data_IF_628148140346
#
_entry.id   IF_628148140346
#
_cell.length_a   1.000
_cell.length_b   1.000
_cell.length_c   1.000
_cell.angle_alpha   90.00
_cell.angle_beta   90.00
_cell.angle_gamma   90.00
#
_symmetry.space_group_name_H-M   'P 1'
#
loop_
_entity.id
_entity.type
_entity.pdbx_description
1 polymer ?
#
# COMPACT_ATOMS: atom_id res chain seq x y z
N UNK A 1 -33.14 27.69 41.15
CA UNK A 1 -31.50 27.36 41.02
C UNK A 1 -32.13 26.24 40.01
N UNK A 2 -31.81 26.76 38.74
CA UNK A 2 -31.94 25.78 37.76
C UNK A 2 -30.49 25.54 37.01
N UNK A 3 -30.02 24.19 37.66
CA UNK A 3 -28.91 23.75 36.65
C UNK A 3 -29.80 23.63 35.06
N UNK A 4 -28.78 24.24 34.81
CA UNK A 4 -28.91 23.88 32.98
C UNK A 4 -27.62 22.55 32.72
N UNK A 5 -27.92 21.70 32.36
CA UNK A 5 -27.41 20.82 31.50
C UNK A 5 -27.07 21.02 30.20
N UNK A 6 -25.66 21.37 30.41
CA UNK A 6 -25.29 21.17 28.87
C UNK A 6 -24.84 20.13 28.51
N UNK A 7 -25.44 19.51 27.27
CA UNK A 7 -25.06 18.46 26.86
C UNK A 7 -23.85 18.45 25.56
N UNK A 8 -22.33 18.06 26.22
CA UNK A 8 -21.08 18.18 25.37
C UNK A 8 -21.61 16.88 24.30
N UNK A 9 -22.11 17.72 22.56
CA UNK A 9 -21.64 17.36 21.43
C UNK A 9 -20.00 17.02 21.09
N UNK A 10 -20.07 15.70 21.13
CA UNK A 10 -18.67 15.32 21.25
C UNK A 10 -18.98 14.96 19.23
N UNK A 11 -17.97 16.04 18.61
CA UNK A 11 -18.09 15.89 17.47
C UNK A 11 -16.92 14.86 17.32
N UNK A 12 -17.24 13.95 16.59
CA UNK A 12 -15.95 12.69 16.18
C UNK A 12 -15.37 13.28 14.88
N UNK A 13 -14.15 13.96 14.98
CA UNK A 13 -13.74 14.63 13.36
C UNK A 13 -12.95 12.85 12.71
N UNK A 14 -13.82 12.55 12.00
CA UNK A 14 -13.47 11.47 11.17
C UNK A 14 -12.20 12.27 10.05
N UNK A 15 -11.37 12.20 10.12
CA UNK A 15 -10.06 12.42 9.67
C UNK A 15 -10.42 11.35 7.97
N UNK A 16 -10.20 11.50 6.95
CA UNK A 16 -9.77 10.38 5.78
C UNK A 16 -8.45 10.23 5.73
N UNK A 17 -8.22 8.56 5.82
CA UNK A 17 -6.99 8.04 5.20
C UNK A 17 -6.61 7.77 4.00
N UNK A 18 -5.52 8.31 3.62
CA UNK A 18 -4.89 8.60 2.04
C UNK A 18 -4.24 7.29 1.99
N UNK A 19 -4.26 6.54 1.45
CA UNK A 19 -3.97 5.01 1.18
C UNK A 19 -2.79 5.62 0.12
N UNK A 20 -1.59 5.51 0.71
CA UNK A 20 -0.55 5.62 -0.23
C UNK A 20 0.05 4.34 -0.66
N UNK A 21 0.46 4.26 -1.84
CA UNK A 21 1.34 2.91 -2.20
C UNK A 21 2.57 2.68 -1.43
N UNK A 22 2.35 1.14 -1.25
CA UNK A 22 3.72 0.55 0.06
C UNK A 22 4.64 -0.09 -0.78
N UNK A 23 6.06 0.18 -1.05
CA UNK A 23 6.92 -0.30 -0.93
C UNK A 23 7.46 -1.62 -0.23
N UNK A 24 7.47 -3.01 -0.89
CA UNK A 24 7.63 -4.00 -0.36
C UNK A 24 9.41 -4.48 -0.91
N UNK A 25 10.68 -4.29 -0.32
CA UNK A 25 11.61 -5.00 -0.33
C UNK A 25 11.69 -6.58 0.10
N UNK A 26 11.39 -7.26 -1.41
CA UNK A 26 11.14 -8.99 -1.11
C UNK A 26 12.79 -9.32 -0.39
N UNK A 27 12.75 -9.87 0.91
CA UNK A 27 14.06 -10.41 1.43
C UNK A 27 14.12 -9.23 2.62
N UNK A 28 13.64 -8.02 2.61
CA UNK A 28 14.13 -6.71 3.73
C UNK A 28 15.68 -6.90 3.07
N UNK A 29 16.47 -7.34 4.09
CA UNK A 29 17.77 -7.26 3.65
C UNK A 29 18.45 -7.61 2.97
N UNK A 30 18.02 -9.31 3.54
CA UNK A 30 18.56 -10.44 2.85
C UNK A 30 18.82 -10.37 0.92
N UNK A 31 17.74 -9.56 0.50
CA UNK A 31 17.20 -9.02 -0.76
C UNK A 31 16.56 -10.62 -1.43
N UNK A 32 16.90 -10.74 -2.95
CA UNK A 32 16.30 -11.74 -3.62
C UNK A 32 17.11 -12.90 -3.84
N UNK A 33 17.82 -13.91 -3.24
CA UNK A 33 18.83 -15.14 -2.44
C UNK A 33 17.98 -16.78 -2.33
N UNK A 34 18.56 -17.22 -2.42
CA UNK A 34 18.30 -18.66 -2.04
C UNK A 34 18.80 -18.99 -0.73
N UNK A 35 17.54 -20.06 -0.03
CA UNK A 35 17.91 -20.53 0.99
C UNK A 35 17.25 -19.50 2.57
N UNK A 36 16.12 -18.54 1.64
CA UNK A 36 15.20 -17.43 2.37
C UNK A 36 14.10 -17.76 2.51
N UNK A 37 13.75 -17.81 4.13
CA UNK A 37 11.86 -18.17 4.41
C UNK A 37 11.51 -17.16 3.43
N UNK A 38 11.04 -16.77 2.39
CA UNK A 38 9.79 -16.24 1.76
C UNK A 38 8.32 -16.33 2.32
N UNK A 39 7.56 -17.38 2.88
CA UNK A 39 6.66 -17.52 3.31
C UNK A 39 6.40 -16.71 4.78
N UNK A 40 7.81 -17.04 5.39
CA UNK A 40 7.77 -16.57 6.93
C UNK A 40 8.10 -14.73 6.71
N UNK A 41 8.61 -14.45 5.27
CA UNK A 41 8.59 -12.98 5.45
C UNK A 41 7.47 -12.48 4.86
N UNK A 42 6.89 -12.85 3.65
CA UNK A 42 5.45 -12.76 3.05
C UNK A 42 4.01 -12.46 5.07
N UNK A 43 4.42 -13.17 6.27
CA UNK A 43 3.81 -13.50 6.91
C UNK A 43 3.04 -12.01 7.37
N UNK A 44 2.31 -11.96 7.44
CA UNK A 44 1.39 -10.33 8.22
C UNK A 44 1.90 -9.37 7.16
N UNK A 45 2.15 -9.39 6.37
CA UNK A 45 2.28 -7.99 5.52
C UNK A 45 1.26 -7.79 4.83
N UNK A 46 0.12 -6.95 4.46
CA UNK A 46 -0.61 -6.29 3.75
C UNK A 46 -0.75 -5.75 2.19
N UNK A 47 -0.03 -6.69 1.50
CA UNK A 47 -0.34 -6.12 -0.09
C UNK A 47 -1.65 -6.16 -0.29
N UNK A 48 -1.81 -4.69 -1.23
CA UNK A 48 -2.40 -4.03 -1.67
C UNK A 48 -2.62 -3.87 -3.43
N UNK A 49 -3.72 -3.67 -4.07
CA UNK A 49 -3.73 -3.30 -5.04
C UNK A 49 -2.86 -1.89 -5.00
N UNK A 50 -1.95 -1.12 -6.54
CA UNK A 50 -0.84 -0.34 -6.15
C UNK A 50 0.33 -0.29 -5.55
N UNK A 51 0.59 -0.82 -4.80
CA UNK A 51 1.95 -1.71 -4.02
C UNK A 51 2.83 -2.39 -4.72
N UNK A 52 3.76 -2.23 -4.43
CA UNK A 52 5.35 -2.38 -5.04
C UNK A 52 6.11 -3.41 -4.88
N UNK A 53 6.61 -5.02 -5.23
CA UNK A 53 7.49 -5.46 -4.70
C UNK A 53 9.05 -5.32 -5.53
N UNK A 54 9.68 -4.93 -4.74
CA UNK A 54 11.00 -4.76 -5.00
C UNK A 54 12.51 -5.99 -5.02
N UNK A 55 12.96 -6.52 -6.02
CA UNK A 55 13.33 -7.47 -6.19
C UNK A 55 15.00 -7.28 -6.19
N UNK A 56 15.61 -7.00 -5.10
CA UNK A 56 17.47 -6.76 -5.32
C UNK A 56 18.30 -8.03 -5.46
N UNK A 57 19.11 -8.17 -6.15
CA UNK A 57 19.79 -9.14 -6.45
C UNK A 57 21.30 -8.71 -6.76
N UNK A 58 22.11 -9.10 -7.05
CA UNK A 58 23.59 -9.32 -8.01
C UNK A 58 22.72 -9.63 -9.59
N UNK A 59 23.27 -8.59 -10.30
CA UNK A 59 22.64 -8.56 -11.69
C UNK A 59 23.51 -10.39 -12.11
N UNK A 60 22.71 -10.80 -13.19
CA UNK A 60 23.50 -12.48 -13.56
C UNK A 60 23.55 -13.33 -12.53
N UNK A 61 22.89 -13.13 -11.03
CA UNK A 61 22.97 -14.43 -10.29
C UNK A 61 21.40 -14.56 -10.24
N UNK A 62 20.64 -13.90 -9.90
CA UNK A 62 19.30 -14.21 -9.60
C UNK A 62 18.45 -13.56 -11.03
N UNK A 63 16.86 -13.96 -11.30
CA UNK A 63 16.48 -12.89 -12.09
C UNK A 63 14.61 -13.46 -11.52
N UNK A 64 13.61 -13.00 -12.05
CA UNK A 64 12.46 -12.90 -11.39
C UNK A 64 11.21 -13.33 -12.71
N UNK A 65 10.84 -14.17 -12.68
CA UNK A 65 9.69 -14.45 -13.22
C UNK A 65 8.02 -14.25 -12.22
N UNK A 66 7.17 -13.92 -12.66
CA UNK A 66 5.49 -14.05 -12.53
C UNK A 66 5.17 -15.04 -13.10
N UNK A 67 4.55 -15.78 -12.21
CA UNK A 67 4.12 -16.89 -12.72
C UNK A 67 2.86 -17.82 -11.95
N UNK A 68 2.31 -18.64 -12.62
CA UNK A 68 0.37 -19.12 -12.33
C UNK A 68 1.29 -20.04 -10.77
N UNK A 69 0.63 -20.62 -10.01
CA UNK A 69 0.26 -21.50 -8.92
C UNK A 69 0.58 -22.43 -9.16
N UNK A 70 0.55 -23.38 -10.27
CA UNK A 70 1.22 -24.88 -10.91
C UNK A 70 2.91 -24.61 -11.25
N UNK A 71 3.16 -23.93 -11.97
CA UNK A 71 4.39 -23.34 -12.18
C UNK A 71 5.11 -22.77 -11.19
N UNK A 72 4.81 -22.12 -10.37
CA UNK A 72 5.10 -21.60 -8.87
C UNK A 72 5.77 -22.90 -7.83
N UNK A 73 4.64 -24.11 -7.82
CA UNK A 73 4.39 -25.29 -7.22
C UNK A 73 5.73 -25.95 -7.56
N UNK A 74 5.49 -26.23 -8.65
CA UNK A 74 6.35 -27.16 -9.49
C UNK A 74 7.82 -26.79 -10.12
N UNK A 75 7.70 -25.49 -9.95
CA UNK A 75 9.21 -24.49 -10.21
C UNK A 75 9.57 -25.23 -11.57
N UNK A 76 8.54 -24.86 -12.67
CA UNK A 76 8.51 -25.18 -13.89
C UNK A 76 9.49 -23.79 -14.53
N UNK A 77 10.45 -23.13 -15.23
CA UNK A 77 11.06 -22.14 -15.64
C UNK A 77 10.47 -21.75 -16.65
N UNK A 78 9.81 -20.78 -17.16
CA UNK A 78 9.35 -19.97 -18.42
C UNK A 78 10.57 -19.95 -19.56
N UNK A 79 11.00 -19.35 -21.00
CA UNK A 79 11.27 -18.94 -21.60
C UNK A 79 12.12 -17.53 -21.08
N UNK A 80 13.63 -17.81 -21.13
CA UNK A 80 14.31 -16.36 -20.18
C UNK A 80 13.99 -15.28 -20.72
N UNK A 81 13.47 -14.91 -22.17
CA UNK A 81 13.08 -13.36 -22.62
C UNK A 81 11.80 -13.23 -21.95
N UNK A 82 11.14 -14.16 -20.92
CA UNK A 82 10.01 -13.13 -19.90
C UNK A 82 10.60 -12.86 -18.70
N UNK A 83 12.09 -13.07 -18.30
CA UNK A 83 12.07 -12.65 -16.65
C UNK A 83 12.78 -11.34 -16.98
N UNK A 84 12.42 -10.61 -15.54
CA UNK A 84 13.24 -9.51 -15.29
C UNK A 84 14.88 -9.77 -14.91
N UNK A 85 15.46 -9.07 -15.39
CA UNK A 85 17.14 -9.66 -14.97
C UNK A 85 17.90 -8.39 -14.43
N UNK A 86 17.39 -7.20 -14.09
CA UNK A 86 18.50 -5.72 -14.20
C UNK A 86 18.67 -5.42 -12.58
N UNK A 87 18.52 -6.80 -11.94
CA UNK A 87 19.01 -6.66 -10.25
C UNK A 87 18.16 -5.81 -9.45
N UNK A 88 17.45 -5.11 -10.26
CA UNK A 88 16.35 -4.10 -9.01
C UNK A 88 14.83 -4.09 -10.06
N UNK A 89 14.39 -4.96 -9.71
CA UNK A 89 13.13 -5.35 -10.31
C UNK A 89 11.93 -4.74 -9.65
N UNK A 90 10.79 -3.68 -9.87
CA UNK A 90 9.96 -3.57 -9.56
C UNK A 90 8.82 -3.85 -10.35
N UNK A 91 7.75 -4.71 -9.24
CA UNK A 91 6.92 -5.02 -10.07
C UNK A 91 5.63 -4.25 -9.27
N UNK A 92 4.50 -3.56 -9.81
CA UNK A 92 3.62 -2.99 -8.93
C UNK A 92 2.36 -4.28 -9.17
N UNK A 93 1.82 -4.33 -7.93
CA UNK A 93 0.81 -5.17 -7.86
C UNK A 93 -0.51 -4.64 -8.27
N UNK A 94 -1.08 -4.51 -9.70
CA UNK A 94 -2.16 -4.27 -10.26
C UNK A 94 -3.47 -4.81 -10.24
N UNK A 95 -3.30 -6.03 -9.47
CA UNK A 95 -4.43 -6.66 -9.39
C UNK A 95 -5.14 -7.37 -8.57
N UNK A 96 -6.00 -7.70 -7.39
CA UNK A 96 -6.21 -9.00 -6.55
C UNK A 96 -6.29 -10.05 -6.52
N UNK A 97 -5.69 -11.05 -5.67
CA UNK A 97 -5.88 -12.14 -5.31
C UNK A 97 -4.28 -12.66 -5.68
N UNK A 98 -4.39 -14.18 -5.61
CA UNK A 98 -2.53 -14.54 -5.53
C UNK A 98 -2.14 -14.15 -6.44
N UNK A 99 -0.60 -14.13 -6.09
CA UNK A 99 0.48 -13.87 -7.32
C UNK A 99 1.73 -14.75 -6.63
N UNK A 100 2.46 -15.13 -7.61
CA UNK A 100 3.37 -15.86 -7.76
C UNK A 100 5.02 -15.46 -8.62
N UNK A 101 5.95 -16.10 -7.72
CA UNK A 101 6.93 -15.31 -8.39
C UNK A 101 7.90 -16.11 -8.16
N UNK A 102 9.50 -16.49 -8.61
CA UNK A 102 10.26 -17.52 -8.77
C UNK A 102 11.49 -17.26 -9.18
N UNK A 103 12.28 -17.44 -9.31
CA UNK A 103 13.53 -17.56 -9.86
C UNK A 103 14.06 -18.30 -10.76
N UNK A 104 14.36 -18.35 -11.74
CA UNK A 104 14.43 -19.66 -12.90
C UNK A 104 15.96 -20.32 -13.18
N UNK A 105 17.07 -19.59 -12.18
CA UNK A 105 18.47 -19.83 -12.45
C UNK A 105 18.90 -21.31 -11.53
N UNK A 106 18.89 -22.36 -12.64
CA UNK A 106 19.37 -23.86 -11.94
C UNK A 106 18.29 -24.18 -11.51
N UNK A 107 18.35 -24.47 -9.90
CA UNK A 107 17.90 -25.45 -8.66
C UNK A 107 17.60 -24.00 -8.16
N UNK A 108 17.69 -23.05 -7.99
CA UNK A 108 17.28 -21.87 -7.24
C UNK A 108 15.74 -21.79 -6.96
N UNK A 109 14.92 -22.12 -7.48
CA UNK A 109 13.39 -22.10 -7.12
C UNK A 109 13.32 -23.53 -6.69
N UNK A 110 13.55 -24.81 -7.03
CA UNK A 110 13.09 -26.22 -6.75
C UNK A 110 14.05 -26.55 -5.25
N UNK A 111 15.25 -26.22 -5.21
CA UNK A 111 16.03 -26.76 -4.10
C UNK A 111 16.43 -25.40 -3.46
N UNK A 112 16.48 -24.61 -3.75
CA UNK A 112 17.40 -23.04 -2.78
C UNK A 112 15.81 -22.41 -2.85
N UNK A 113 14.51 -23.25 -2.81
CA UNK A 113 13.29 -22.11 -1.65
C UNK A 113 13.34 -20.89 -2.86
N UNK A 114 14.16 -19.99 -3.28
CA UNK A 114 13.76 -19.02 -3.89
C UNK A 114 12.78 -18.36 -5.19
N UNK A 115 11.51 -18.40 -4.36
CA UNK A 115 10.10 -18.09 -4.88
C UNK A 115 9.24 -18.14 -3.46
N UNK A 116 8.46 -16.59 -4.01
CA UNK A 116 7.36 -15.71 -3.60
C UNK A 116 6.11 -16.17 -3.52
N UNK A 117 4.91 -16.19 -2.53
CA UNK A 117 3.62 -16.20 -3.01
C UNK A 117 2.92 -15.62 -2.09
N UNK A 118 2.13 -14.24 -2.55
CA UNK A 118 1.23 -13.49 -1.72
C UNK A 118 0.14 -13.27 -1.98
N UNK A 119 -0.76 -12.95 -1.60
CA UNK A 119 -2.08 -12.43 -1.78
C UNK A 119 -2.29 -11.17 -1.70
N UNK A 120 -2.55 -10.76 -3.03
CA UNK A 120 -3.04 -9.29 -2.93
C UNK A 120 -4.62 -8.73 -2.77
N UNK A 121 -4.53 -7.14 -1.79
CA UNK A 121 -6.18 -7.61 -1.43
C UNK A 121 -6.52 -6.24 -2.22
N UNK A 122 -8.02 -5.98 -2.84
CA UNK A 122 -8.09 -4.87 -3.36
C UNK A 122 -7.20 -3.46 -3.05
N UNK A 123 -7.27 -2.52 -3.50
CA UNK A 123 -6.97 -0.99 -3.36
C UNK A 123 -7.46 -0.67 -1.88
N UNK A 124 -7.10 0.18 -1.13
CA UNK A 124 -7.76 0.61 0.40
C UNK A 124 -9.04 1.74 -0.75
N UNK A 125 -9.91 1.97 0.20
CA UNK A 125 -11.15 2.35 -0.37
C UNK A 125 -10.10 3.73 0.25
N UNK A 126 -10.07 4.97 -1.00
CA UNK A 126 -9.84 5.99 -0.79
C UNK A 126 -10.95 6.91 -0.09
N UNK A 127 -10.71 7.43 1.03
CA UNK A 127 -11.82 8.36 1.89
C UNK A 127 -12.46 9.37 0.57
N UNK A 128 -13.63 9.11 0.83
CA UNK A 128 -14.43 10.77 -0.24
C UNK A 128 -14.01 11.86 -0.09
N UNK A 129 -13.80 12.37 -1.28
CA UNK A 129 -13.16 13.63 -0.95
C UNK A 129 -14.09 14.40 -0.22
N UNK A 130 -13.59 15.58 0.45
CA UNK A 130 -14.23 16.32 0.98
C UNK A 130 -15.40 16.86 0.21
N UNK A 131 -17.05 16.92 0.95
CA UNK A 131 -17.90 17.43 0.06
C UNK A 131 -17.68 19.08 -0.07
N UNK A 132 -17.48 19.54 -1.51
CA UNK A 132 -17.55 20.98 -1.91
C UNK A 132 -18.23 21.75 -0.85
N UNK A 133 -17.79 22.18 0.03
CA UNK A 133 -18.38 23.44 1.01
C UNK A 133 -19.18 24.00 -0.12
N UNK A 134 -20.43 24.35 -0.14
CA UNK A 134 -21.60 25.09 -0.66
C UNK A 134 -21.35 26.60 0.01
N UNK A 135 -20.15 27.31 -0.36
CA UNK A 135 -20.09 28.46 0.16
C UNK A 135 -21.04 29.23 -0.78
N UNK A 136 -22.17 30.06 -0.56
CA UNK A 136 -22.51 31.04 -1.62
C UNK A 136 -21.79 31.84 -0.81
N UNK A 137 -20.95 32.47 -1.97
CA UNK A 137 -20.95 33.91 -1.48
C UNK A 137 -19.28 34.33 -1.98
N UNK A 138 -18.89 35.21 -2.75
CA UNK A 138 -17.88 35.96 -2.98
C UNK A 138 -16.09 35.41 -3.11
N UNK A 139 -15.49 34.81 -4.13
CA UNK A 139 -14.15 35.23 -4.48
C UNK A 139 -13.24 35.39 -3.13
N UNK A 140 -11.89 35.44 -2.37
CA UNK A 140 -10.88 35.87 -2.70
C UNK A 140 -9.87 34.89 -2.03
N UNK A 141 -8.63 34.92 -2.71
CA UNK A 141 -7.61 34.07 -2.67
C UNK A 141 -7.41 33.55 -1.37
N UNK A 142 -6.57 33.13 -0.92
CA UNK A 142 -6.30 32.66 0.40
C UNK A 142 -5.58 33.15 1.25
N UNK A 143 -4.81 32.91 2.39
CA UNK A 143 -4.30 33.91 3.57
C UNK A 143 -4.91 34.52 4.65
N UNK A 144 -5.08 33.82 5.70
CA UNK A 144 -5.74 34.75 7.03
C UNK A 144 -7.48 34.60 7.40
N UNK A 145 -7.38 33.76 7.91
CA UNK A 145 -8.62 34.41 8.78
C UNK A 145 -8.09 33.14 10.21
N UNK A 146 -7.96 34.66 11.25
CA UNK A 146 -7.69 34.34 12.44
C UNK A 146 -8.74 35.32 12.99
N UNK A 147 -9.28 34.54 13.47
CA UNK A 147 -10.47 34.77 14.63
C UNK A 147 -11.08 36.47 14.46
N UNK A 148 -12.70 36.62 14.60
CA UNK A 148 -13.50 37.38 14.87
C UNK A 148 -15.10 36.92 14.32
N UNK A 149 -16.09 37.28 15.25
CA UNK A 149 -16.78 37.92 16.59
C UNK A 149 -17.82 37.00 16.49
N UNK A 150 -18.46 36.36 18.09
CA UNK A 150 -19.88 36.65 18.45
C UNK A 150 -19.88 37.89 19.02
N UNK A 151 -20.98 39.00 18.39
CA UNK A 151 -21.78 39.89 18.33
C UNK A 151 -23.33 39.94 18.61
N UNK A 152 -24.06 39.49 19.22
CA UNK A 152 -24.79 40.76 19.82
C UNK A 152 -26.17 39.63 20.12
N UNK A 153 -27.29 40.05 21.49
CA UNK A 153 -27.76 41.08 21.96
C UNK A 153 -28.38 40.82 23.25
N UNK A 154 -28.57 41.60 23.95
CA UNK A 154 -29.30 42.85 24.26
C UNK A 154 -29.54 43.89 25.43
N UNK A 155 -29.94 44.73 25.07
CA UNK A 155 -29.99 46.12 26.28
C UNK A 155 -31.23 45.42 27.11
N UNK A 156 -31.41 45.66 28.39
CA UNK A 156 -32.20 46.94 29.50
C UNK A 156 -32.24 46.64 30.51
N UNK A 157 -32.20 47.57 32.01
CA UNK A 157 -32.01 48.69 32.15
C UNK A 157 -30.56 49.65 32.39
#
# INVERSE_FOLDING_TARGET
>A
MAFSKQFLIIVAVVLPSIALATEYRVGDTAGWTIKFDYANWAKGKDFRVGDKLVFTYPVGAHNVFKVNGTTFKDCTIPPLNEALTTGNDVITLATPGNKWYICGVGQHCAVGGQKLSITVLPAGLEAPAPAPSSANGVAASGFLVLIASIISFVATI
#
